data_IF_444193809191
#
_entry.id   IF_444193809191
#
_cell.length_a   1.000
_cell.length_b   1.000
_cell.length_c   1.000
_cell.angle_alpha   90.00
_cell.angle_beta   90.00
_cell.angle_gamma   90.00
#
_symmetry.space_group_name_H-M   'P 1'
#
loop_
_entity.id
_entity.type
_entity.pdbx_description
1 polymer ?
#
# COMPACT_ATOMS: atom_id res chain seq x y z
N UNK A 1 20.41 11.22 13.40
CA UNK A 1 18.95 10.39 14.14
C UNK A 1 18.94 9.84 15.60
N UNK A 2 18.08 10.33 16.63
CA UNK A 2 18.62 9.21 17.64
C UNK A 2 18.58 7.95 17.32
N UNK A 3 19.23 7.05 18.36
CA UNK A 3 20.04 6.06 18.34
C UNK A 3 18.44 5.37 19.15
N UNK A 4 17.58 4.63 19.12
CA UNK A 4 17.20 3.48 19.64
C UNK A 4 17.63 2.74 20.54
N UNK A 5 17.57 1.53 21.64
CA UNK A 5 18.01 0.69 22.18
C UNK A 5 17.33 -0.25 21.10
N UNK A 6 18.12 -1.49 20.88
CA UNK A 6 17.79 -2.75 19.98
C UNK A 6 16.20 -3.11 20.38
N UNK A 7 15.75 -2.49 21.44
CA UNK A 7 14.18 -3.69 22.04
C UNK A 7 13.77 -2.68 22.46
N UNK A 8 13.82 -1.54 22.06
CA UNK A 8 12.93 -0.12 21.76
C UNK A 8 11.86 -0.23 21.09
N UNK A 9 10.32 -0.08 21.66
CA UNK A 9 8.76 -0.39 20.98
C UNK A 9 8.69 1.15 20.57
N UNK A 10 8.48 1.51 19.21
CA UNK A 10 8.43 2.27 18.72
C UNK A 10 7.14 2.36 17.93
N UNK A 11 6.33 3.38 18.28
CA UNK A 11 4.73 3.28 18.19
C UNK A 11 4.87 3.96 16.46
N UNK A 12 3.84 3.46 15.72
CA UNK A 12 3.79 3.76 14.64
C UNK A 12 2.13 5.05 14.05
N UNK A 13 2.42 6.03 13.74
CA UNK A 13 1.18 6.75 13.27
C UNK A 13 1.14 6.94 11.84
N UNK A 14 -0.06 6.75 11.33
CA UNK A 14 -0.40 7.36 9.55
C UNK A 14 -0.47 8.95 9.91
N UNK A 15 0.17 9.08 9.00
CA UNK A 15 -0.37 10.55 8.38
C UNK A 15 -1.19 10.63 8.00
N UNK A 16 -2.18 12.02 8.35
CA UNK A 16 -3.94 12.27 7.90
C UNK A 16 -3.44 12.59 6.22
N UNK A 17 -2.27 12.52 5.39
CA UNK A 17 -1.88 12.80 3.75
C UNK A 17 -2.56 11.87 2.88
N UNK A 18 -3.75 11.73 2.70
CA UNK A 18 -3.87 10.42 1.90
C UNK A 18 -4.68 10.98 0.19
N UNK A 19 -3.19 12.00 -0.08
CA UNK A 19 -3.40 12.51 -1.66
C UNK A 19 -2.96 11.76 -2.28
N UNK A 20 -2.11 10.25 -2.42
CA UNK A 20 -1.96 9.35 -3.28
C UNK A 20 -3.06 8.46 -3.45
N UNK A 21 -3.96 7.73 -2.28
CA UNK A 21 -5.13 7.21 -1.82
C UNK A 21 -5.84 7.68 -2.97
N UNK A 22 -6.55 9.26 -2.64
CA UNK A 22 -7.52 9.94 -3.80
C UNK A 22 -7.11 9.77 -4.68
N UNK A 23 -6.11 10.09 -5.03
CA UNK A 23 -5.79 9.81 -6.75
C UNK A 23 -6.07 8.47 -7.38
N UNK A 24 -5.95 7.57 -6.71
CA UNK A 24 -5.95 6.00 -7.54
C UNK A 24 -6.97 5.51 -6.79
N UNK A 25 -8.20 6.21 -5.96
CA UNK A 25 -9.43 5.26 -5.67
C UNK A 25 -10.03 5.97 -6.60
N UNK A 26 -11.55 4.81 -7.63
CA UNK A 26 -12.20 5.52 -8.65
C UNK A 26 -13.12 6.24 -7.64
N UNK A 27 -13.69 6.77 -8.87
CA UNK A 27 -15.05 7.75 -7.90
C UNK A 27 -16.27 6.95 -7.28
N UNK A 28 -16.59 5.54 -7.81
CA UNK A 28 -18.08 4.58 -7.37
C UNK A 28 -16.87 3.91 -6.08
N UNK A 29 -15.67 3.77 -5.88
CA UNK A 29 -15.27 3.12 -4.87
C UNK A 29 -15.16 4.63 -3.62
N UNK A 30 -14.83 5.52 -3.97
CA UNK A 30 -15.01 6.80 -2.80
C UNK A 30 -16.71 6.72 -2.07
N UNK A 31 -17.28 6.94 -3.09
CA UNK A 31 -18.53 6.77 -2.64
C UNK A 31 -19.38 5.54 -1.94
N UNK A 32 -18.91 4.22 -2.46
CA UNK A 32 -19.30 3.10 -2.01
C UNK A 32 -18.51 3.25 -0.43
N UNK A 33 -17.15 3.85 -0.08
CA UNK A 33 -16.45 3.71 1.23
C UNK A 33 -17.69 4.51 1.91
N UNK A 34 -18.19 6.09 1.69
CA UNK A 34 -19.08 7.06 2.15
C UNK A 34 -20.34 6.22 2.39
N UNK A 35 -20.68 5.84 1.96
CA UNK A 35 -22.33 5.51 1.95
C UNK A 35 -22.74 4.04 2.56
N UNK A 36 -21.41 3.17 2.38
CA UNK A 36 -22.12 2.25 3.35
C UNK A 36 -20.69 1.85 4.02
N UNK A 37 -20.78 2.03 5.35
CA UNK A 37 -19.91 2.00 6.30
C UNK A 37 -19.39 0.38 6.36
N UNK A 38 -18.13 0.10 6.71
CA UNK A 38 -17.72 -1.43 6.62
C UNK A 38 -17.54 -1.83 5.16
N UNK A 39 -17.52 -1.10 4.13
CA UNK A 39 -16.96 -1.35 2.75
C UNK A 39 -15.80 -1.05 2.79
N UNK A 40 -14.83 -2.52 2.23
CA UNK A 40 -13.21 -2.48 2.09
C UNK A 40 -12.93 -2.23 0.81
N UNK A 41 -11.73 -1.02 0.85
CA UNK A 41 -10.60 -1.50 -0.20
C UNK A 41 -9.68 -1.82 -0.20
N UNK A 42 -8.93 -2.41 -1.22
CA UNK A 42 -7.82 -2.90 -1.40
C UNK A 42 -6.41 -2.15 -1.65
N UNK A 43 -5.51 -1.85 -1.58
CA UNK A 43 -4.20 -1.24 -2.09
C UNK A 43 -3.33 -1.71 -1.72
N UNK A 44 -2.11 -1.38 -2.00
CA UNK A 44 -1.14 -1.25 -2.64
C UNK A 44 -0.08 -0.16 -1.83
N UNK A 45 0.58 0.15 -1.01
CA UNK A 45 0.93 1.46 -0.31
C UNK A 45 2.35 1.51 -0.33
N UNK A 46 3.33 2.81 -0.48
CA UNK A 46 4.54 3.05 0.12
C UNK A 46 4.28 3.42 1.36
N UNK A 47 4.79 2.84 2.62
CA UNK A 47 5.40 3.87 3.42
C UNK A 47 6.19 4.47 3.80
N UNK A 48 6.44 5.42 3.97
CA UNK A 48 7.86 6.18 4.31
C UNK A 48 7.38 7.41 5.51
N UNK A 49 8.75 6.86 6.16
CA UNK A 49 9.15 7.54 7.47
C UNK A 49 8.92 9.22 7.26
N UNK A 50 8.50 10.19 7.84
CA UNK A 50 7.96 11.69 7.65
C UNK A 50 8.77 12.86 8.62
N UNK A 51 8.38 11.89 9.76
CA UNK A 51 9.17 12.25 11.02
C UNK A 51 9.00 11.38 12.44
N UNK A 52 10.33 11.46 13.51
CA UNK A 52 10.19 10.59 14.26
C UNK A 52 10.15 11.85 15.72
N UNK A 53 10.18 11.30 16.30
CA UNK A 53 10.00 11.16 18.33
C UNK A 53 10.72 10.79 18.64
N UNK A 54 12.16 11.24 18.78
CA UNK A 54 12.59 10.56 20.14
C UNK A 54 13.23 11.32 21.12
N UNK A 55 13.01 10.97 22.01
CA UNK A 55 13.05 12.17 23.33
C UNK A 55 14.45 11.98 24.03
N UNK A 56 15.03 12.75 24.61
CA UNK A 56 15.90 13.04 24.96
C UNK A 56 15.79 12.25 26.83
N UNK A 57 17.14 11.86 27.00
CA UNK A 57 17.37 10.96 28.41
C UNK A 57 16.39 12.00 29.54
N UNK A 58 15.04 11.20 29.91
CA UNK A 58 14.16 11.82 31.02
C UNK A 58 12.83 12.21 30.90
N UNK A 59 12.22 11.99 29.52
CA UNK A 59 11.11 12.37 29.26
C UNK A 59 10.00 10.87 28.90
N UNK A 60 9.15 10.85 29.81
CA UNK A 60 8.02 10.17 30.22
C UNK A 60 7.26 9.98 28.98
N UNK A 61 8.01 9.92 27.65
CA UNK A 61 7.36 9.17 26.47
C UNK A 61 7.63 8.04 25.41
N UNK A 62 6.98 7.71 24.92
CA UNK A 62 7.37 5.90 24.03
C UNK A 62 7.93 6.83 22.69
N UNK A 63 8.96 6.64 22.60
CA UNK A 63 9.41 6.41 20.73
C UNK A 63 8.34 6.01 20.08
N UNK A 64 8.27 7.33 18.88
CA UNK A 64 6.85 7.34 17.83
C UNK A 64 7.62 7.61 16.70
N UNK A 65 6.92 7.05 15.31
CA UNK A 65 7.33 7.39 14.28
C UNK A 65 6.19 7.58 13.73
N UNK A 66 5.85 8.63 12.53
CA UNK A 66 5.05 8.83 11.74
C UNK A 66 5.37 8.92 10.17
N UNK A 67 4.58 7.86 9.52
CA UNK A 67 4.66 7.68 8.32
C UNK A 67 3.62 8.15 7.58
N UNK A 68 4.34 8.18 6.38
CA UNK A 68 3.01 8.62 5.15
C UNK A 68 3.08 7.45 3.88
N UNK A 69 1.58 7.98 3.47
CA UNK A 69 1.54 6.62 2.15
C UNK A 69 2.32 7.62 1.08
N UNK A 70 3.33 7.52 0.73
CA UNK A 70 3.86 8.02 -0.92
C UNK A 70 3.26 8.06 -2.19
N UNK A 71 3.07 6.76 -2.28
CA UNK A 71 2.82 6.13 -3.30
C UNK A 71 1.13 4.80 -3.02
N UNK A 72 0.42 5.17 -3.84
CA UNK A 72 -0.60 4.15 -3.39
C UNK A 72 -1.04 3.67 -4.99
N UNK A 73 -1.64 2.47 -4.50
CA UNK A 73 -2.11 1.75 -5.61
C UNK A 73 -3.30 0.96 -5.50
N UNK A 74 -4.58 1.33 -5.98
CA UNK A 74 -6.01 0.65 -5.03
C UNK A 74 -6.80 -0.62 -6.25
N UNK A 75 -7.02 -1.30 -5.64
CA UNK A 75 -7.22 -2.29 -6.75
C UNK A 75 -8.89 -1.67 -6.95
N UNK A 76 -8.88 -1.56 -8.60
CA UNK A 76 -9.72 -1.18 -9.53
C UNK A 76 -11.21 -2.09 -9.73
N UNK A 77 -10.79 -3.14 -9.56
CA UNK A 77 -11.98 -4.25 -9.76
C UNK A 77 -11.70 -5.44 -8.47
N UNK A 78 -13.07 -6.34 -8.76
CA UNK A 78 -12.76 -7.24 -7.60
C UNK A 78 -11.96 -8.66 -8.07
N UNK A 79 -11.14 -8.77 -9.12
CA UNK A 79 -10.04 -9.75 -9.52
C UNK A 79 -8.95 -9.02 -8.80
N UNK A 80 -8.31 -7.78 -8.89
CA UNK A 80 -7.17 -7.36 -8.20
C UNK A 80 -7.71 -7.38 -6.57
N UNK A 81 -8.35 -7.02 -6.44
CA UNK A 81 -9.10 -6.96 -4.94
C UNK A 81 -8.94 -8.10 -4.46
N UNK A 82 -8.85 -9.34 -4.95
CA UNK A 82 -9.04 -10.52 -4.77
C UNK A 82 -7.45 -11.00 -4.60
N UNK A 83 -6.71 -10.49 -5.55
CA UNK A 83 -4.81 -10.90 -5.60
C UNK A 83 -4.54 -9.79 -4.37
N UNK A 84 -4.08 -8.92 -4.07
CA UNK A 84 -4.24 -7.96 -3.00
C UNK A 84 -4.58 -8.95 -2.13
N UNK A 85 -5.92 -9.65 -2.01
CA UNK A 85 -6.31 -10.34 -0.64
C UNK A 85 -5.65 -11.27 -0.73
N UNK A 86 -5.23 -12.43 -1.46
CA UNK A 86 -4.40 -13.49 -1.21
C UNK A 86 -2.61 -13.04 -0.97
N UNK A 87 -2.35 -12.20 -1.59
CA UNK A 87 -0.94 -11.71 -0.94
C UNK A 87 -0.97 -11.23 0.50
N UNK A 88 -1.90 -10.89 0.93
CA UNK A 88 -2.06 -10.20 2.80
C UNK A 88 -2.41 -11.56 3.31
N UNK A 89 -3.02 -12.77 3.07
CA UNK A 89 -2.75 -14.18 3.52
C UNK A 89 -1.76 -14.88 3.58
N UNK A 90 -1.06 -14.29 2.63
CA UNK A 90 0.55 -15.25 2.22
C UNK A 90 1.42 -14.30 3.45
N UNK A 91 1.38 -13.07 3.35
CA UNK A 91 2.40 -12.64 4.68
C UNK A 91 1.83 -13.14 5.58
N UNK A 92 0.25 -13.03 6.30
CA UNK A 92 -0.19 -13.91 7.47
C UNK A 92 0.32 -14.56 8.06
N UNK A 93 0.34 -15.66 6.90
CA UNK A 93 0.85 -17.17 7.09
C UNK A 93 2.14 -17.04 7.38
N UNK A 94 2.92 -16.56 6.54
CA UNK A 94 4.35 -16.07 6.90
C UNK A 94 4.90 -15.78 8.48
N UNK A 95 3.79 -14.80 9.23
CA UNK A 95 4.34 -14.49 10.02
C UNK A 95 3.80 -15.16 11.39
N UNK A 96 2.55 -16.16 10.89
CA UNK A 96 2.55 -17.61 11.69
C UNK A 96 3.21 -18.21 11.95
N UNK A 97 3.62 -18.74 10.80
CA UNK A 97 4.81 -20.04 10.98
C UNK A 97 5.85 -18.71 11.24
N UNK A 98 6.56 -17.64 11.45
CA UNK A 98 7.76 -17.11 11.73
C UNK A 98 7.35 -16.78 13.16
N UNK A 99 6.41 -17.21 14.22
CA UNK A 99 6.02 -17.22 15.25
C UNK A 99 5.76 -15.59 15.75
N UNK A 100 5.77 -14.99 14.66
CA UNK A 100 5.48 -13.37 14.84
C UNK A 100 4.34 -12.19 14.28
N UNK A 101 3.19 -13.20 14.64
CA UNK A 101 2.12 -12.78 14.95
C UNK A 101 1.61 -13.08 15.82
N UNK A 102 1.35 -11.63 16.59
CA UNK A 102 0.03 -11.72 17.18
C UNK A 102 -1.27 -11.87 17.22
N UNK A 103 -2.42 -12.70 17.49
CA UNK A 103 -3.20 -13.85 17.33
C UNK A 103 -4.10 -12.58 16.90
N UNK A 104 -4.42 -11.99 15.31
CA UNK A 104 -6.10 -12.52 14.52
C UNK A 104 -5.30 -12.49 12.30
N UNK A 105 -6.10 -14.07 12.16
CA UNK A 105 -6.81 -13.64 10.65
C UNK A 105 -6.83 -15.24 10.16
N UNK A 106 -7.15 -15.06 8.82
CA UNK A 106 -8.30 -16.04 8.27
C UNK A 106 -7.16 -17.06 7.28
N UNK A 107 -7.17 -18.47 7.70
CA UNK A 107 -7.29 -19.83 7.12
C UNK A 107 -5.95 -19.87 6.52
N UNK A 108 -5.91 -21.43 5.75
CA UNK A 108 -4.75 -21.76 4.59
C UNK A 108 -5.07 -21.89 3.28
N UNK A 109 -4.21 -20.97 2.23
CA UNK A 109 -4.09 -21.52 0.42
C UNK A 109 -2.76 -21.56 0.63
N UNK A 110 -2.29 -22.33 -0.50
CA UNK A 110 -1.17 -22.10 -1.34
C UNK A 110 -1.13 -21.11 -2.41
N UNK A 111 -0.12 -19.60 -2.15
CA UNK A 111 -0.73 -18.36 -2.11
C UNK A 111 0.53 -18.00 -3.14
N UNK A 112 1.67 -18.67 -3.06
CA UNK A 112 3.32 -18.62 -4.11
C UNK A 112 2.56 -18.83 -5.49
N UNK A 113 1.95 -20.05 -6.01
CA UNK A 113 1.01 -20.35 -7.19
C UNK A 113 -0.23 -18.89 -7.60
N UNK A 114 -0.67 -19.00 -6.40
CA UNK A 114 -2.11 -18.17 -6.53
C UNK A 114 -1.26 -16.61 -7.08
N UNK A 115 -0.61 -16.07 -6.36
CA UNK A 115 -0.19 -14.61 -6.66
C UNK A 115 0.62 -14.71 -8.25
N UNK A 116 1.86 -16.07 -8.48
CA UNK A 116 2.31 -16.06 -9.52
C UNK A 116 0.89 -16.14 -10.55
N UNK A 117 -0.12 -16.96 -10.20
CA UNK A 117 -0.68 -17.05 -11.53
C UNK A 117 -1.38 -15.58 -11.76
N UNK A 118 -1.83 -14.82 -10.82
CA UNK A 118 -2.67 -13.30 -10.82
C UNK A 118 -2.29 -12.72 -11.38
N UNK A 119 -0.65 -12.21 -10.69
CA UNK A 119 0.06 -11.17 -11.31
C UNK A 119 0.53 -11.54 -12.96
N UNK A 120 0.51 -13.10 -13.33
CA UNK A 120 1.03 -13.18 -14.78
C UNK A 120 0.09 -12.66 -15.68
N UNK A 121 -1.34 -11.72 -15.52
CA UNK A 121 -2.17 -11.76 -16.07
C UNK A 121 -2.00 -10.24 -16.51
N UNK A 122 -1.26 -9.32 -15.39
CA UNK A 122 -1.15 -7.96 -15.69
C UNK A 122 -0.29 -7.48 -16.01
N UNK A 123 -0.37 -5.99 -16.92
CA UNK A 123 1.31 -5.32 -17.43
C UNK A 123 2.41 -5.21 -16.88
N UNK A 124 3.20 -6.20 -17.39
CA UNK A 124 4.87 -5.84 -17.41
C UNK A 124 5.15 -4.22 -17.36
N UNK A 125 6.20 -4.04 -17.08
CA UNK A 125 7.14 -2.54 -16.53
C UNK A 125 7.44 -2.11 -17.84
N UNK A 126 7.62 -3.44 -19.13
CA UNK A 126 8.03 -3.17 -20.04
C UNK A 126 6.98 -2.64 -21.29
N UNK A 127 5.50 -2.83 -20.85
CA UNK A 127 4.18 -3.17 -21.82
C UNK A 127 4.10 -0.97 -21.22
N UNK A 128 4.01 -1.12 -19.88
CA UNK A 128 3.67 0.44 -19.52
C UNK A 128 4.70 1.32 -19.50
N UNK A 129 5.78 1.33 -19.91
CA UNK A 129 6.53 2.12 -20.85
C UNK A 129 6.34 2.42 -21.91
N UNK A 130 5.83 1.31 -22.67
CA UNK A 130 5.58 1.45 -24.30
C UNK A 130 4.06 2.47 -24.29
N UNK A 131 3.67 2.24 -23.52
CA UNK A 131 2.37 2.78 -23.38
C UNK A 131 2.42 4.32 -23.11
N UNK A 132 3.33 4.90 -22.18
CA UNK A 132 3.87 6.22 -21.62
C UNK A 132 4.53 6.96 -22.83
N UNK A 133 5.11 6.65 -23.66
CA UNK A 133 6.15 6.87 -24.56
C UNK A 133 4.86 7.29 -25.82
N UNK A 134 3.57 6.29 -26.24
CA UNK A 134 2.85 6.51 -27.12
C UNK A 134 2.21 7.39 -26.66
N UNK A 135 1.43 7.99 -25.28
CA UNK A 135 0.51 8.98 -24.75
C UNK A 135 1.40 10.43 -24.71
N UNK A 136 3.07 9.99 -24.98
CA UNK A 136 3.81 11.27 -24.93
C UNK A 136 3.91 12.27 -26.42
N UNK A 137 3.92 10.63 -26.85
CA UNK A 137 4.01 11.37 -28.60
C UNK A 137 2.63 11.65 -29.12
N UNK A 138 1.86 11.32 -28.78
CA UNK A 138 0.18 11.97 -29.00
C UNK A 138 0.07 13.28 -28.42
N UNK A 139 0.76 13.35 -27.53
CA UNK A 139 0.49 15.04 -26.73
C UNK A 139 1.67 15.88 -27.48
N UNK A 140 2.89 15.38 -28.03
CA UNK A 140 3.75 16.46 -28.63
C UNK A 140 3.42 16.74 -29.95
N UNK A 141 2.30 15.91 -30.67
CA UNK A 141 1.55 16.25 -32.01
C UNK A 141 0.40 16.90 -31.82
N UNK A 142 0.13 17.71 -31.08
CA UNK A 142 -1.03 18.23 -30.59
C UNK A 142 -0.40 20.03 -30.63
N UNK A 143 0.51 19.99 -29.86
CA UNK A 143 1.19 21.23 -29.69
C UNK A 143 2.53 22.11 -31.01
N UNK A 144 2.21 21.19 -32.32
CA UNK A 144 2.57 21.32 -33.44
C UNK A 144 1.45 21.91 -34.28
N UNK A 145 0.10 22.07 -34.15
CA UNK A 145 -1.53 22.03 -34.75
C UNK A 145 -1.66 23.50 -34.42
N UNK A 146 -1.35 23.98 -33.34
CA UNK A 146 -1.74 25.46 -32.37
C UNK A 146 -1.30 26.59 -32.74
#
# INVERSE_FOLDING_TARGET
MPKLHTDAEVEIKLDGAAGPLQATTTQPQRRGLFEHPGTSVFAVVELTSKAYTGHADGEDKQPQVKIRVTLAEVAQDNEQAQMVAEVMRAMYRQRKMNGTLDEIGPGSRDVESAVSEALGSLPTETEFDVYQERQQARRGRVEQHG
#
